data_IF_713322628010
#
_entry.id   IF_713322628010
#
_cell.length_a   1.000
_cell.length_b   1.000
_cell.length_c   1.000
_cell.angle_alpha   90.00
_cell.angle_beta   90.00
_cell.angle_gamma   90.00
#
_symmetry.space_group_name_H-M   'P 1'
#
loop_
_entity.id
_entity.type
_entity.pdbx_description
1 polymer ?
#
# COMPACT_ATOMS: atom_id res chain seq x y z
N UNK A 1 23.22 -39.76 -9.84
CA UNK A 1 21.95 -40.03 -8.66
C UNK A 1 21.32 -38.48 -8.16
N UNK A 2 21.27 -37.54 -9.26
CA UNK A 2 20.63 -36.07 -9.33
C UNK A 2 19.00 -36.37 -9.69
N UNK A 3 18.11 -36.97 -9.17
CA UNK A 3 16.37 -36.59 -8.92
C UNK A 3 16.01 -36.36 -7.66
N UNK A 4 15.09 -35.21 -8.24
CA UNK A 4 14.17 -35.15 -6.68
C UNK A 4 14.42 -34.34 -6.09
N UNK A 5 14.29 -33.18 -6.33
CA UNK A 5 13.64 -31.25 -5.23
C UNK A 5 13.51 -30.52 -6.05
N UNK A 6 12.32 -30.79 -7.05
CA UNK A 6 11.46 -29.49 -7.83
C UNK A 6 10.11 -29.44 -7.49
N UNK A 7 9.96 -29.77 -5.60
CA UNK A 7 9.01 -29.70 -4.93
C UNK A 7 8.60 -28.93 -4.29
N UNK A 8 8.57 -27.61 -4.42
CA UNK A 8 8.18 -26.17 -3.45
C UNK A 8 7.69 -24.99 -4.37
N UNK A 9 7.40 -25.37 -5.62
CA UNK A 9 7.14 -23.39 -6.43
C UNK A 9 5.81 -23.30 -5.95
N UNK A 10 5.24 -23.31 -5.09
CA UNK A 10 4.21 -23.23 -4.54
C UNK A 10 3.55 -22.56 -3.44
N UNK A 11 4.50 -21.64 -2.79
CA UNK A 11 4.39 -20.99 -1.18
C UNK A 11 3.58 -19.39 -1.53
N UNK A 12 2.29 -19.66 -2.47
CA UNK A 12 1.76 -18.33 -2.17
C UNK A 12 -0.17 -19.03 -2.18
N UNK A 13 -0.37 -18.81 -0.76
CA UNK A 13 -1.29 -19.07 -0.51
C UNK A 13 -1.41 -18.20 1.06
N UNK A 14 -1.22 -17.04 1.24
CA UNK A 14 -1.23 -16.35 1.94
C UNK A 14 -2.52 -16.04 2.95
N UNK A 15 -3.09 -16.09 3.96
CA UNK A 15 -4.49 -16.27 4.38
C UNK A 15 -4.69 -14.66 4.10
N UNK A 16 -6.04 -14.51 3.74
CA UNK A 16 -6.80 -13.32 3.79
C UNK A 16 -6.66 -12.63 4.84
N UNK A 17 -5.86 -11.46 5.23
CA UNK A 17 -5.51 -10.55 6.28
C UNK A 17 -7.39 -10.21 6.46
N UNK A 18 -7.49 -10.58 7.70
CA UNK A 18 -8.82 -10.23 8.49
C UNK A 18 -8.92 -8.69 7.72
N UNK A 19 -9.64 -8.44 6.76
CA UNK A 19 -10.30 -6.93 7.14
C UNK A 19 -10.62 -6.44 8.74
N UNK A 20 -10.21 -6.14 9.30
CA UNK A 20 -10.31 -5.31 10.39
C UNK A 20 -11.19 -4.40 9.57
N UNK A 21 -12.42 -3.97 10.23
CA UNK A 21 -13.27 -2.38 9.95
C UNK A 21 -12.11 -1.49 9.61
N UNK A 22 -12.01 -1.18 8.49
CA UNK A 22 -11.46 0.30 8.34
C UNK A 22 -11.07 0.81 9.93
N UNK A 23 -12.50 1.45 10.48
CA UNK A 23 -12.00 2.33 11.39
C UNK A 23 -11.77 1.20 13.12
N UNK A 24 -11.20 0.15 12.96
CA UNK A 24 -11.54 -0.85 13.87
C UNK A 24 -12.60 -1.30 15.21
N UNK A 25 -12.43 -2.52 15.75
CA UNK A 25 -13.78 -2.92 16.18
C UNK A 25 -14.06 -2.40 17.76
N UNK A 26 -13.58 -1.44 18.04
CA UNK A 26 -13.74 -0.52 19.23
C UNK A 26 -15.17 0.16 19.20
N UNK A 27 -15.41 0.46 20.31
CA UNK A 27 -16.63 1.49 20.08
C UNK A 27 -16.84 2.32 19.53
N UNK A 28 -15.47 2.82 19.45
CA UNK A 28 -15.60 4.33 18.80
C UNK A 28 -14.99 4.25 16.93
N UNK A 29 -14.51 2.34 16.64
CA UNK A 29 -14.64 2.43 15.18
C UNK A 29 -16.28 2.15 14.82
N UNK A 30 -16.96 1.55 15.75
CA UNK A 30 -18.30 0.90 15.06
C UNK A 30 -19.07 2.37 15.04
N UNK A 31 -18.99 3.10 15.87
CA UNK A 31 -19.20 4.89 15.62
C UNK A 31 -18.80 5.37 14.35
N UNK A 32 -17.55 5.72 14.33
CA UNK A 32 -16.59 6.23 13.20
C UNK A 32 -17.38 5.84 12.21
N UNK A 33 -17.63 4.46 11.20
CA UNK A 33 -18.21 3.39 10.58
C UNK A 33 -19.71 3.88 10.49
N UNK A 34 -20.35 4.29 11.14
CA UNK A 34 -22.07 4.65 11.54
C UNK A 34 -21.92 6.19 10.70
N UNK A 35 -21.04 7.08 11.78
CA UNK A 35 -20.73 8.12 11.12
C UNK A 35 -20.35 8.50 9.34
N UNK A 36 -19.50 7.94 8.89
CA UNK A 36 -18.60 7.82 7.88
C UNK A 36 -19.65 7.63 6.65
N UNK A 37 -20.54 6.24 6.96
CA UNK A 37 -22.03 5.85 6.43
C UNK A 37 -22.74 7.00 6.20
N UNK A 38 -23.02 7.67 7.09
CA UNK A 38 -24.37 8.58 7.16
C UNK A 38 -23.36 9.87 6.16
N UNK A 39 -22.70 10.54 6.89
CA UNK A 39 -21.44 11.29 6.13
C UNK A 39 -21.92 11.15 4.71
N UNK A 40 -21.22 10.09 3.99
CA UNK A 40 -20.99 9.66 2.93
C UNK A 40 -22.35 9.74 2.18
N UNK A 41 -23.23 10.16 2.42
CA UNK A 41 -24.68 10.13 1.59
C UNK A 41 -25.11 11.84 1.36
N UNK A 42 -25.20 12.12 0.08
CA UNK A 42 -25.22 13.37 -0.17
C UNK A 42 -26.43 14.07 0.48
N UNK A 43 -27.91 12.97 1.02
CA UNK A 43 -28.90 13.24 1.66
C UNK A 43 -28.83 14.21 3.25
N UNK A 44 -27.66 13.52 3.41
CA UNK A 44 -27.88 14.45 5.25
C UNK A 44 -27.61 15.68 5.05
N UNK A 45 -26.03 16.68 3.77
CA UNK A 45 -26.16 17.71 3.62
C UNK A 45 -27.65 18.27 2.80
N UNK A 46 -27.94 17.81 2.30
CA UNK A 46 -29.76 18.10 1.75
C UNK A 46 -30.37 18.53 3.08
N UNK A 47 -31.19 17.03 3.76
CA UNK A 47 -31.86 18.02 5.29
C UNK A 47 -31.34 19.09 6.01
N UNK A 48 -29.88 19.02 6.39
CA UNK A 48 -29.03 20.02 6.78
C UNK A 48 -29.60 21.57 6.41
N UNK A 49 -29.42 21.70 5.40
CA UNK A 49 -29.26 22.75 4.56
C UNK A 49 -31.15 23.14 4.56
N UNK A 50 -31.50 22.30 4.10
CA UNK A 50 -33.57 22.33 4.41
C UNK A 50 -33.70 22.82 6.18
N UNK A 51 -33.14 22.29 6.62
CA UNK A 51 -33.74 22.30 8.07
C UNK A 51 -33.03 24.21 8.57
N UNK A 52 -31.99 24.25 8.19
CA UNK A 52 -31.18 25.82 8.41
C UNK A 52 -32.00 26.68 7.80
N UNK A 53 -32.96 25.89 6.32
CA UNK A 53 -33.25 27.31 5.59
C UNK A 53 -34.92 27.61 6.02
N UNK A 54 -35.02 26.61 6.54
CA UNK A 54 -36.63 26.38 7.19
C UNK A 54 -36.28 27.30 8.40
N UNK A 55 -35.62 27.57 9.33
CA UNK A 55 -35.42 27.94 10.57
C UNK A 55 -35.72 29.72 10.63
N UNK A 56 -34.83 29.98 9.40
CA UNK A 56 -34.73 31.18 8.95
C UNK A 56 -35.88 31.57 8.42
N UNK A 57 -36.66 30.82 7.03
CA UNK A 57 -38.00 31.30 7.06
C UNK A 57 -38.71 31.57 8.03
N UNK A 58 -38.94 30.62 8.77
CA UNK A 58 -40.16 30.58 10.06
C UNK A 58 -40.01 31.68 10.90
N UNK A 59 -38.61 32.30 11.12
CA UNK A 59 -37.94 33.53 11.85
C UNK A 59 -38.10 34.84 11.08
N UNK A 60 -38.33 34.83 9.66
CA UNK A 60 -37.90 36.24 8.76
C UNK A 60 -39.86 35.81 8.35
N UNK A 61 -40.29 34.91 8.58
CA UNK A 61 -42.21 35.33 8.60
C UNK A 61 -42.86 35.81 9.63
N UNK A 62 -41.86 36.10 10.64
CA UNK A 62 -42.43 36.73 11.60
C UNK A 62 -43.37 35.95 12.80
N UNK A 63 -43.73 34.85 12.51
CA UNK A 63 -44.57 33.80 13.02
C UNK A 63 -44.38 33.72 14.81
N UNK A 64 -43.23 33.61 14.85
CA UNK A 64 -42.40 33.12 15.99
C UNK A 64 -40.73 34.02 16.39
N UNK A 65 -40.89 35.04 17.53
CA UNK A 65 -40.01 36.17 17.68
C UNK A 65 -38.61 35.67 18.35
N UNK A 66 -37.98 34.48 17.89
CA UNK A 66 -37.58 33.91 18.76
C UNK A 66 -36.26 34.14 18.35
N UNK A 67 -36.03 34.42 17.02
CA UNK A 67 -34.54 34.71 17.13
C UNK A 67 -33.95 36.12 16.16
N UNK A 68 -34.71 37.23 16.51
CA UNK A 68 -34.24 38.37 15.38
C UNK A 68 -33.06 38.73 15.13
N UNK A 69 -32.92 39.54 14.16
CA UNK A 69 -31.34 39.60 13.41
C UNK A 69 -30.72 40.33 14.88
N UNK A 70 -29.14 39.50 14.68
CA UNK A 70 -28.54 38.72 13.77
C UNK A 70 -28.75 37.04 14.61
N UNK A 71 -29.79 36.51 14.78
CA UNK A 71 -29.65 35.05 14.97
C UNK A 71 -28.86 34.40 15.86
N UNK A 72 -28.88 34.65 17.20
CA UNK A 72 -27.41 34.81 17.58
C UNK A 72 -27.68 33.12 18.05
N UNK A 73 -28.63 32.74 18.39
CA UNK A 73 -28.74 30.84 18.62
C UNK A 73 -28.37 30.06 17.48
N UNK A 74 -28.86 30.38 16.66
CA UNK A 74 -28.72 29.80 15.22
C UNK A 74 -27.11 29.85 15.36
N UNK A 75 -26.33 30.84 15.58
CA UNK A 75 -24.79 31.14 15.38
C UNK A 75 -24.23 30.13 16.71
N UNK A 76 -24.33 30.43 17.87
CA UNK A 76 -24.46 29.44 19.04
C UNK A 76 -24.47 27.91 19.06
N UNK A 77 -25.80 27.60 18.29
CA UNK A 77 -25.90 25.99 18.19
C UNK A 77 -24.30 25.57 17.13
N UNK A 78 -24.54 26.44 15.96
CA UNK A 78 -22.88 26.29 14.96
C UNK A 78 -22.09 26.26 15.99
N UNK A 79 -21.97 27.18 16.40
CA UNK A 79 -20.25 27.60 17.22
C UNK A 79 -19.53 26.07 17.89
N UNK A 80 -21.26 25.90 19.02
CA UNK A 80 -20.91 24.85 19.49
C UNK A 80 -20.56 22.95 18.51
N UNK A 81 -21.51 23.10 17.23
CA UNK A 81 -21.27 22.14 16.77
C UNK A 81 -19.87 22.10 16.22
N UNK A 82 -19.50 23.38 15.78
CA UNK A 82 -17.80 23.36 15.61
C UNK A 82 -16.61 22.72 16.67
N UNK A 83 -17.04 23.52 17.76
CA UNK A 83 -16.21 23.12 19.02
C UNK A 83 -16.81 21.62 19.24
N UNK A 84 -17.59 20.80 19.28
CA UNK A 84 -17.62 19.35 19.44
C UNK A 84 -17.37 18.42 18.14
N UNK A 85 -17.13 18.97 16.90
CA UNK A 85 -16.88 18.41 15.90
C UNK A 85 -14.98 18.45 15.92
N UNK A 86 -14.30 19.23 16.38
CA UNK A 86 -13.17 19.20 16.38
C UNK A 86 -12.32 18.05 17.49
N UNK A 87 -12.91 17.69 18.71
CA UNK A 87 -12.10 16.87 18.90
C UNK A 87 -12.14 15.35 18.67
N UNK A 88 -13.93 15.30 17.84
CA UNK A 88 -13.79 13.89 16.74
C UNK A 88 -13.15 13.54 16.03
N UNK A 89 -12.70 14.99 15.30
CA UNK A 89 -11.86 14.81 14.28
C UNK A 89 -10.60 14.90 14.27
N UNK A 90 -10.06 14.86 15.71
CA UNK A 90 -8.96 14.64 16.07
C UNK A 90 -8.55 13.28 16.54
N UNK A 91 -9.24 12.89 16.91
CA UNK A 91 -9.44 11.33 17.87
C UNK A 91 -9.76 10.19 16.06
N UNK A 92 -10.20 10.69 15.14
CA UNK A 92 -10.28 10.06 14.14
C UNK A 92 -8.41 10.53 12.93
N UNK A 93 -8.15 11.52 13.12
CA UNK A 93 -6.71 11.64 13.05
C UNK A 93 -5.53 11.17 13.29
N UNK A 94 -5.59 10.88 14.45
CA UNK A 94 -4.47 9.88 15.42
C UNK A 94 -4.58 8.70 15.24
N UNK A 95 -5.79 8.08 15.21
CA UNK A 95 -6.01 6.65 14.58
C UNK A 95 -5.62 6.55 13.17
N UNK A 96 -6.27 7.36 12.70
CA UNK A 96 -5.68 7.00 10.81
C UNK A 96 -4.01 7.47 10.83
N UNK A 97 -3.29 8.57 11.90
CA UNK A 97 -1.97 8.66 11.27
C UNK A 97 -1.17 7.25 12.04
N UNK A 98 -1.63 6.94 13.20
CA UNK A 98 -1.41 5.15 13.71
C UNK A 98 -1.35 4.49 12.57
N UNK A 99 -2.24 4.11 12.19
CA UNK A 99 -2.68 3.00 10.97
C UNK A 99 -1.82 3.39 10.05
N UNK A 100 -1.93 4.64 9.28
CA UNK A 100 -0.40 5.03 8.02
C UNK A 100 0.64 4.68 8.72
N UNK A 101 1.04 5.01 9.67
CA UNK A 101 2.44 5.08 10.27
C UNK A 101 3.32 2.90 9.93
N UNK A 102 1.79 2.37 10.31
CA UNK A 102 1.84 0.98 10.42
C UNK A 102 1.66 0.33 9.16
N UNK A 103 1.10 0.88 8.31
CA UNK A 103 1.30 0.34 6.80
C UNK A 103 2.74 0.98 6.58
N UNK A 104 2.84 2.18 6.53
CA UNK A 104 4.25 2.47 5.99
C UNK A 104 5.31 1.68 6.43
N UNK A 105 5.77 1.36 7.61
CA UNK A 105 6.68 0.08 8.02
C UNK A 105 6.53 -0.89 7.30
N UNK A 106 5.58 -1.71 7.34
CA UNK A 106 5.17 -2.62 6.69
C UNK A 106 5.73 -2.62 5.51
N UNK A 107 5.46 -1.39 4.38
CA UNK A 107 5.67 -1.29 3.37
C UNK A 107 6.99 -1.05 3.04
N UNK A 108 7.81 -0.31 4.20
CA UNK A 108 9.65 -0.34 4.46
C UNK A 108 10.22 -1.94 4.16
N UNK A 109 9.65 -2.59 4.94
CA UNK A 109 10.30 -4.06 5.42
C UNK A 109 10.27 -4.88 4.31
N UNK A 110 8.59 -4.63 3.41
CA UNK A 110 8.32 -5.17 2.46
C UNK A 110 9.41 -4.61 0.72
N UNK A 111 9.74 -3.48 1.17
CA UNK A 111 10.83 -3.02 -0.47
C UNK A 111 11.96 -3.60 0.53
N UNK A 112 12.56 -3.40 1.62
CA UNK A 112 14.01 -4.07 1.33
C UNK A 112 13.74 -5.73 1.87
N UNK A 113 13.47 -6.37 1.56
CA UNK A 113 13.09 -7.84 1.27
C UNK A 113 13.35 -7.89 -0.39
N UNK A 114 12.59 -7.21 -0.75
CA UNK A 114 12.66 -7.23 -2.39
C UNK A 114 13.53 -6.87 -2.85
N UNK A 115 13.94 -6.01 -1.91
CA UNK A 115 15.59 -5.15 -3.14
C UNK A 115 16.62 -5.85 -2.23
N UNK A 116 16.97 -6.57 -1.15
CA UNK A 116 17.67 -7.64 -0.84
C UNK A 116 17.79 -9.31 -2.09
N UNK A 117 16.20 -9.58 -2.01
CA UNK A 117 15.82 -10.79 -3.37
C UNK A 117 16.45 -10.23 -4.40
N UNK A 118 16.17 -9.38 -4.56
CA UNK A 118 16.74 -8.69 -6.32
C UNK A 118 18.17 -8.48 -5.99
N UNK A 119 19.12 -7.97 -5.17
CA UNK A 119 20.48 -8.03 -5.38
C UNK A 119 21.29 -9.79 -5.51
N UNK A 120 20.58 -10.12 -4.91
CA UNK A 120 20.87 -11.88 -4.80
C UNK A 120 20.80 -12.67 -5.95
N UNK A 121 19.42 -12.28 -7.01
CA UNK A 121 19.34 -12.80 -8.02
C UNK A 121 20.47 -11.84 -9.31
N UNK A 122 21.04 -10.71 -8.99
CA UNK A 122 21.55 -9.81 -9.50
C UNK A 122 23.10 -10.67 -9.50
N UNK A 123 23.48 -10.90 -8.43
CA UNK A 123 24.41 -11.28 -8.09
C UNK A 123 24.85 -12.85 -8.47
N UNK A 124 23.46 -13.83 -8.98
CA UNK A 124 23.47 -14.75 -8.90
C UNK A 124 23.74 -14.20 -11.13
N UNK A 125 23.21 -13.95 -11.34
CA UNK A 125 23.36 -13.86 -12.60
C UNK A 125 24.82 -13.49 -13.11
N UNK A 126 25.28 -12.29 -12.52
CA UNK A 126 26.86 -11.99 -12.50
C UNK A 126 27.65 -13.48 -12.64
N UNK A 127 27.51 -14.43 -11.40
CA UNK A 127 28.40 -15.11 -11.66
C UNK A 127 28.12 -16.64 -12.65
N UNK A 128 26.62 -16.71 -13.23
CA UNK A 128 26.53 -17.01 -14.44
C UNK A 128 27.36 -17.13 -15.60
N UNK A 129 26.55 -15.43 -15.77
CA UNK A 129 27.99 -14.55 -16.83
C UNK A 129 29.45 -15.29 -16.91
N UNK A 130 30.31 -14.87 -16.00
CA UNK A 130 31.29 -14.94 -15.46
C UNK A 130 31.87 -16.89 -15.40
N UNK A 131 30.90 -17.98 -15.33
CA UNK A 131 30.86 -19.07 -15.39
C UNK A 131 31.28 -19.22 -17.03
N UNK A 132 30.42 -19.01 -17.90
CA UNK A 132 29.88 -18.80 -19.33
C UNK A 132 31.11 -17.90 -19.89
N UNK A 133 31.49 -17.01 -19.50
CA UNK A 133 32.66 -16.53 -20.28
C UNK A 133 33.82 -17.04 -20.06
N UNK A 134 34.36 -18.39 -18.23
CA UNK A 134 35.32 -19.23 -18.13
C UNK A 134 35.41 -20.57 -18.80
N UNK A 135 33.87 -20.98 -19.42
CA UNK A 135 33.78 -21.82 -20.25
C UNK A 135 34.28 -22.08 -21.39
N UNK A 136 33.80 -20.43 -22.56
CA UNK A 136 33.98 -20.05 -23.68
C UNK A 136 35.82 -20.25 -23.67
N UNK A 137 36.35 -19.76 -22.93
CA UNK A 137 37.74 -19.38 -22.78
C UNK A 137 38.30 -20.62 -22.67
N UNK A 138 37.93 -21.84 -22.01
CA UNK A 138 38.59 -23.04 -21.48
C UNK A 138 38.22 -24.21 -22.94
N UNK A 139 37.16 -23.82 -23.95
CA UNK A 139 37.05 -24.30 -25.06
C UNK A 139 38.31 -23.83 -26.53
N UNK A 140 37.91 -22.34 -26.39
CA UNK A 140 38.65 -22.01 -26.98
C UNK A 140 40.20 -22.50 -26.75
N UNK A 141 41.09 -22.61 -25.83
CA UNK A 141 42.17 -23.07 -25.57
C UNK A 141 42.29 -24.61 -25.70
N UNK A 142 41.45 -25.63 -25.54
CA UNK A 142 41.16 -26.37 -26.05
C UNK A 142 41.41 -26.99 -27.50
N UNK A 143 40.35 -25.90 -28.20
CA UNK A 143 40.36 -25.86 -29.70
C UNK A 143 42.11 -25.55 -30.13
N UNK A 144 42.33 -24.62 -29.75
CA UNK A 144 44.05 -24.19 -30.32
C UNK A 144 45.03 -25.41 -29.87
N UNK A 145 44.72 -25.94 -28.63
CA UNK A 145 45.53 -27.50 -28.36
C UNK A 145 45.27 -28.33 -29.47
N UNK A 146 44.21 -28.97 -29.26
CA UNK A 146 43.81 -29.66 -30.56
C UNK A 146 44.24 -29.20 -32.00
N UNK A 147 44.32 -28.25 -32.31
CA UNK A 147 44.90 -27.64 -33.70
C UNK A 147 45.95 -27.88 -33.54
N UNK A 148 46.90 -27.22 -32.86
CA UNK A 148 48.14 -27.41 -32.73
C UNK A 148 48.74 -28.92 -32.64
N UNK A 149 48.09 -29.74 -31.99
CA UNK A 149 48.49 -31.41 -32.11
C UNK A 149 48.29 -31.72 -33.36
N UNK A 150 46.99 -31.70 -34.00
CA UNK A 150 46.37 -32.13 -34.84
C UNK A 150 47.86 -31.89 -36.32
N UNK A 151 47.84 -30.63 -36.64
CA UNK A 151 48.88 -29.92 -37.32
C UNK A 151 50.40 -30.73 -37.67
N UNK A 152 50.89 -31.02 -35.89
CA UNK A 152 51.85 -31.58 -35.30
C UNK A 152 52.18 -32.83 -35.70
N UNK A 153 50.99 -33.58 -35.69
CA UNK A 153 50.64 -34.92 -35.72
C UNK A 153 51.06 -35.74 -37.57
N UNK A 154 50.11 -34.67 -38.47
CA UNK A 154 49.87 -34.83 -39.81
C UNK A 154 51.87 -34.20 -40.57
N UNK A 155 52.44 -33.46 -39.68
CA UNK A 155 53.43 -33.13 -39.93
C UNK A 155 54.84 -34.24 -39.75
N UNK A 156 54.41 -35.03 -39.15
CA UNK A 156 55.47 -36.46 -38.72
C UNK A 156 54.60 -37.64 -39.52
N UNK A 157 53.53 -37.73 -39.74
CA UNK A 157 53.15 -38.78 -41.11
C UNK A 157 53.94 -38.40 -42.28
N UNK A 158 53.59 -37.26 -42.28
CA UNK A 158 54.26 -36.76 -44.13
C UNK A 158 55.93 -37.07 -44.28
N UNK A 159 56.78 -37.28 -43.86
CA UNK A 159 58.21 -37.97 -44.36
C UNK A 159 58.52 -38.97 -44.45
#
# INVERSE_FOLDING_TARGET
>A
MFMSQAASRFRFHRPSVQLRSPFGDDWFGQRAESFARFFGKPRYLLMQTVLVLSWVALNAMGTFHYDPYPFILLNLVFSTQAAYAAPMILLAQTRGAERERAHADADAEHRETIATSQMELLTQNTELTVQVARLAQQIETLTREMHGRIVADTKSAGV
#
